data_IF_585237587250
#
_entry.id   IF_585237587250
#
_cell.length_a   1.000
_cell.length_b   1.000
_cell.length_c   1.000
_cell.angle_alpha   90.00
_cell.angle_beta   90.00
_cell.angle_gamma   90.00
#
_symmetry.space_group_name_H-M   'P 1'
#
loop_
_entity.id
_entity.type
_entity.pdbx_description
1 polymer ?
#
# COMPACT_ATOMS: atom_id res chain seq x y z
N UNK A 1 12.37 -3.24 -16.09
CA UNK A 1 13.29 -2.16 -15.63
C UNK A 1 12.29 -2.35 -13.45
N UNK A 2 13.52 -2.15 -12.73
CA UNK A 2 12.88 -1.60 -11.22
C UNK A 2 13.01 -0.13 -11.22
N UNK A 3 11.88 -0.46 -10.44
CA UNK A 3 11.49 0.93 -9.74
C UNK A 3 10.61 1.49 -10.10
N UNK A 4 10.23 1.86 -11.56
CA UNK A 4 8.66 1.90 -12.28
C UNK A 4 7.29 1.66 -11.58
N UNK A 5 6.74 2.22 -11.26
CA UNK A 5 4.95 1.91 -11.24
C UNK A 5 4.43 1.86 -12.43
N UNK A 6 2.99 0.78 -12.32
CA UNK A 6 2.28 0.74 -13.41
C UNK A 6 1.77 1.85 -14.32
N UNK A 7 1.18 2.92 -13.96
CA UNK A 7 0.98 4.01 -14.43
C UNK A 7 2.22 4.73 -15.25
N UNK A 8 3.29 5.00 -14.80
CA UNK A 8 4.73 5.26 -15.22
C UNK A 8 4.73 4.24 -16.47
N UNK A 9 4.73 3.27 -16.71
CA UNK A 9 4.82 2.17 -17.61
C UNK A 9 4.08 2.63 -18.40
N UNK A 10 3.31 2.54 -18.06
CA UNK A 10 1.59 3.16 -18.77
C UNK A 10 1.56 3.79 -20.24
N UNK A 11 2.15 5.33 -19.36
CA UNK A 11 2.72 6.77 -20.21
C UNK A 11 3.31 6.42 -21.25
N UNK A 12 4.90 6.16 -20.40
CA UNK A 12 5.79 5.52 -21.29
C UNK A 12 5.53 4.53 -22.49
N UNK A 13 4.64 3.53 -22.26
CA UNK A 13 4.67 2.93 -23.63
C UNK A 13 3.41 3.59 -24.76
N UNK A 14 2.15 3.83 -23.94
CA UNK A 14 1.11 5.03 -24.94
C UNK A 14 1.47 6.26 -25.42
N UNK A 15 2.49 6.64 -24.56
CA UNK A 15 3.41 8.04 -25.11
C UNK A 15 1.88 9.01 -25.72
N UNK A 16 1.03 9.33 -24.49
CA UNK A 16 -0.29 10.24 -24.89
C UNK A 16 0.75 11.73 -24.72
N UNK A 17 0.21 13.25 -24.44
CA UNK A 17 0.51 14.71 -24.69
C UNK A 17 1.20 14.73 -22.92
N UNK A 18 2.27 15.27 -23.16
CA UNK A 18 3.02 16.04 -21.43
C UNK A 18 1.75 16.07 -20.72
N UNK A 19 0.82 16.70 -21.10
CA UNK A 19 -0.11 16.79 -19.88
C UNK A 19 -0.76 16.15 -19.38
N UNK A 20 -0.87 14.62 -19.96
CA UNK A 20 -1.31 13.29 -19.43
C UNK A 20 -0.18 12.84 -18.26
N UNK A 21 1.12 13.48 -18.29
CA UNK A 21 1.89 12.63 -17.49
C UNK A 21 1.92 13.03 -15.52
N UNK A 22 0.62 13.94 -15.63
CA UNK A 22 0.12 13.92 -14.31
C UNK A 22 -0.38 12.93 -13.49
N UNK A 23 -1.05 12.43 -14.70
CA UNK A 23 -2.08 10.98 -13.96
C UNK A 23 -0.63 9.83 -13.91
N UNK A 24 0.15 9.84 -14.39
CA UNK A 24 1.19 8.83 -14.95
C UNK A 24 1.67 9.31 -13.36
N UNK A 25 2.42 10.55 -12.86
CA UNK A 25 2.71 11.30 -11.34
C UNK A 25 1.82 10.88 -10.01
N UNK A 26 0.40 11.11 -10.56
CA UNK A 26 -0.35 10.85 -9.56
C UNK A 26 -0.42 8.98 -8.76
N UNK A 27 -0.30 8.18 -9.97
CA UNK A 27 -0.03 6.58 -9.63
C UNK A 27 1.57 6.36 -8.80
N UNK A 28 2.57 7.25 -9.45
CA UNK A 28 4.00 6.96 -9.04
C UNK A 28 3.66 7.66 -7.81
N UNK A 29 3.10 8.72 -6.93
CA UNK A 29 2.81 8.89 -5.61
C UNK A 29 2.28 7.94 -4.79
N UNK A 30 1.45 7.28 -5.23
CA UNK A 30 0.25 6.61 -4.49
C UNK A 30 1.09 5.07 -4.59
N UNK A 31 2.28 4.60 -5.34
CA UNK A 31 3.14 3.90 -5.15
C UNK A 31 4.23 4.07 -4.27
N UNK A 32 4.74 5.00 -4.07
CA UNK A 32 5.89 5.27 -3.67
C UNK A 32 7.07 5.34 -4.51
N UNK A 33 6.71 5.37 -5.83
CA UNK A 33 7.85 5.45 -7.18
C UNK A 33 8.19 6.71 -7.39
N UNK A 34 8.80 7.10 -6.41
CA UNK A 34 9.43 8.54 -6.74
C UNK A 34 10.67 8.96 -7.35
N UNK A 35 11.44 7.54 -7.30
CA UNK A 35 13.23 7.87 -7.90
C UNK A 35 13.48 7.70 -9.00
N UNK A 36 12.46 7.51 -10.05
CA UNK A 36 12.89 7.08 -11.25
C UNK A 36 13.19 8.27 -11.83
N UNK A 37 14.13 8.22 -13.16
CA UNK A 37 14.08 9.66 -13.72
C UNK A 37 13.27 10.19 -14.17
N UNK A 38 12.40 9.46 -14.77
CA UNK A 38 10.96 10.30 -15.50
C UNK A 38 10.23 11.20 -14.46
N UNK A 39 9.90 10.74 -12.85
CA UNK A 39 9.30 11.39 -11.75
C UNK A 39 10.02 12.05 -11.36
N UNK A 40 11.34 12.21 -10.91
CA UNK A 40 12.19 13.75 -10.73
C UNK A 40 12.43 14.66 -11.96
N UNK A 41 12.50 14.40 -13.62
CA UNK A 41 11.89 15.08 -14.60
C UNK A 41 11.04 15.82 -14.45
N UNK A 42 9.98 15.24 -14.03
CA UNK A 42 8.42 15.38 -14.61
C UNK A 42 8.01 16.34 -12.81
N UNK A 43 8.85 16.24 -11.82
CA UNK A 43 8.37 17.04 -10.91
C UNK A 43 9.44 18.22 -10.85
N UNK A 44 10.01 18.67 -11.58
CA UNK A 44 10.85 19.99 -11.86
C UNK A 44 9.55 20.76 -12.97
N UNK A 45 8.77 20.24 -13.27
CA UNK A 45 8.12 20.70 -14.63
C UNK A 45 6.35 20.88 -13.76
N UNK A 46 6.17 20.41 -12.91
CA UNK A 46 5.06 20.74 -12.21
C UNK A 46 4.82 20.98 -10.80
N UNK A 47 4.03 21.88 -10.45
CA UNK A 47 4.10 22.17 -9.03
C UNK A 47 3.69 20.89 -7.88
N UNK A 48 4.74 20.70 -7.14
CA UNK A 48 5.11 20.05 -6.16
C UNK A 48 3.55 19.26 -5.53
N UNK A 49 2.83 21.00 -4.69
CA UNK A 49 2.14 21.18 -3.95
C UNK A 49 0.95 20.84 -4.84
N UNK A 50 0.45 21.18 -5.65
CA UNK A 50 -0.46 20.94 -6.59
C UNK A 50 -0.76 19.39 -6.87
N UNK A 51 0.75 18.94 -7.11
CA UNK A 51 0.66 17.57 -7.64
C UNK A 51 0.47 16.54 -6.65
N UNK A 52 1.01 16.46 -5.55
CA UNK A 52 0.50 15.72 -3.94
C UNK A 52 -0.68 15.93 -3.68
N UNK A 53 -1.83 16.99 -3.89
CA UNK A 53 -2.87 17.43 -3.64
C UNK A 53 -3.88 16.35 -4.37
N UNK A 54 -3.67 16.25 -5.79
CA UNK A 54 -4.30 15.71 -6.43
C UNK A 54 -4.30 14.31 -6.49
N UNK A 55 -2.93 13.60 -6.57
CA UNK A 55 -2.66 12.13 -6.04
C UNK A 55 -3.28 11.83 -4.70
N UNK A 56 -3.22 12.93 -3.70
CA UNK A 56 -3.92 12.45 -2.50
C UNK A 56 -5.38 12.16 -2.17
N UNK A 57 -6.26 13.35 -3.12
CA UNK A 57 -7.12 13.24 -3.24
C UNK A 57 -7.71 11.64 -4.43
N UNK A 58 -7.26 11.66 -5.06
CA UNK A 58 -7.01 10.07 -6.06
C UNK A 58 -6.94 8.79 -4.80
N UNK A 59 -6.15 9.20 -3.90
CA UNK A 59 -5.66 7.67 -3.68
C UNK A 59 -6.71 7.43 -2.01
N UNK A 60 -6.92 8.92 -1.61
CA UNK A 60 -8.24 8.44 -0.23
C UNK A 60 -9.34 8.36 -1.09
N UNK A 61 -9.51 8.69 -1.51
CA UNK A 61 -10.79 8.67 -2.76
C UNK A 61 -11.61 7.21 -3.25
N UNK A 62 -10.32 6.54 -4.10
CA UNK A 62 -10.18 5.30 -4.73
C UNK A 62 -10.38 4.06 -3.21
N UNK A 63 -9.53 4.76 -1.80
CA UNK A 63 -9.46 3.65 -0.76
C UNK A 63 -10.94 4.19 -0.16
N UNK A 64 -11.65 5.08 -0.28
CA UNK A 64 -13.21 5.33 0.07
C UNK A 64 -14.30 4.52 -0.64
N UNK A 65 -13.84 4.57 -1.64
CA UNK A 65 -14.57 3.85 -2.74
C UNK A 65 -14.61 2.18 -2.82
N UNK A 66 -13.99 1.90 -2.33
CA UNK A 66 -13.71 0.04 -1.74
C UNK A 66 -13.81 -0.76 -3.15
N UNK A 67 -14.77 -1.76 -3.78
CA UNK A 67 -15.29 -1.93 -4.09
C UNK A 67 -16.70 -1.27 -5.10
N UNK A 68 -16.90 -0.19 -4.91
CA UNK A 68 -17.80 0.68 -6.25
C UNK A 68 -17.20 0.45 -7.26
N UNK A 69 -17.07 -0.65 -8.20
CA UNK A 69 -16.44 -0.72 -9.24
C UNK A 69 -17.14 0.14 -10.44
N UNK A 70 -18.59 0.61 -10.61
CA UNK A 70 -18.80 1.50 -11.24
C UNK A 70 -18.81 2.81 -10.84
N UNK A 71 -18.52 3.94 -9.89
CA UNK A 71 -17.71 4.81 -9.49
C UNK A 71 -16.28 4.85 -9.92
N UNK A 72 -15.06 3.74 -9.48
CA UNK A 72 -13.84 3.92 -10.18
C UNK A 72 -13.88 3.91 -11.77
N UNK A 73 -14.50 3.18 -12.44
CA UNK A 73 -15.04 3.58 -14.02
C UNK A 73 -15.29 5.00 -13.93
N UNK A 74 -15.88 5.64 -13.56
CA UNK A 74 -16.34 7.39 -14.08
C UNK A 74 -14.91 7.77 -13.46
N UNK A 75 -14.18 7.72 -12.71
CA UNK A 75 -12.68 8.41 -12.34
C UNK A 75 -11.86 7.92 -13.47
N UNK A 76 -12.07 6.83 -13.85
CA UNK A 76 -10.97 6.54 -14.91
C UNK A 76 -11.28 7.42 -16.63
N UNK A 77 -12.34 7.36 -16.82
CA UNK A 77 -13.72 8.25 -17.70
C UNK A 77 -12.74 9.57 -17.27
N UNK A 78 -13.32 10.44 -16.33
CA UNK A 78 -12.50 11.58 -16.29
C UNK A 78 -11.07 11.97 -16.36
N UNK A 79 -10.36 11.08 -15.37
CA UNK A 79 -8.55 11.42 -15.71
C UNK A 79 -8.39 10.92 -17.27
N UNK A 80 -9.30 9.73 -18.20
CA UNK A 80 -8.80 10.15 -19.36
C UNK A 80 -8.88 11.29 -20.00
N UNK A 81 -9.48 12.12 -19.49
CA UNK A 81 -9.77 13.62 -20.61
C UNK A 81 -8.72 14.39 -19.80
N UNK A 82 -7.80 13.86 -18.75
CA UNK A 82 -7.08 14.66 -18.23
C UNK A 82 -8.11 15.80 -17.14
N UNK A 83 -9.03 15.37 -16.68
CA UNK A 83 -9.58 16.46 -15.24
C UNK A 83 -8.96 15.76 -14.11
N UNK A 84 -8.76 16.98 -13.34
CA UNK A 84 -7.87 16.80 -12.16
C UNK A 84 -8.94 15.59 -11.29
N UNK A 85 -8.19 15.03 -9.98
CA UNK A 85 -9.01 14.40 -9.16
C UNK A 85 -9.87 15.27 -8.33
N UNK A 86 -9.58 16.63 -7.67
CA UNK A 86 -10.12 17.44 -7.26
C UNK A 86 -11.61 18.22 -8.35
N UNK A 87 -11.37 18.11 -9.00
CA UNK A 87 -12.71 18.63 -9.80
C UNK A 87 -13.96 17.64 -9.84
N UNK A 88 -13.50 16.35 -9.32
CA UNK A 88 -14.47 15.37 -9.61
C UNK A 88 -15.04 15.27 -7.91
N UNK A 89 -16.04 16.11 -7.68
CA UNK A 89 -16.98 16.47 -6.22
C UNK A 89 -17.31 15.28 -5.32
N UNK A 90 -17.36 14.39 -5.78
CA UNK A 90 -17.63 13.04 -5.24
C UNK A 90 -16.50 12.33 -4.52
N UNK A 91 -15.15 12.49 -5.61
CA UNK A 91 -14.11 11.78 -5.11
C UNK A 91 -13.16 13.21 -4.14
N UNK A 92 -13.44 14.33 -4.21
CA UNK A 92 -13.07 14.79 -3.16
C UNK A 92 -13.28 14.82 -1.70
N UNK A 93 -14.58 14.65 -1.87
CA UNK A 93 -15.50 14.19 -0.62
C UNK A 93 -14.98 13.08 -0.11
N UNK A 94 -15.15 12.12 -0.84
CA UNK A 94 -14.63 11.13 -0.39
C UNK A 94 -13.41 10.85 0.49
N UNK A 95 -12.21 11.78 -0.16
CA UNK A 95 -11.19 11.88 -0.18
C UNK A 95 -10.75 12.29 2.04
N UNK A 96 -11.96 13.65 1.37
CA UNK A 96 -11.98 14.42 2.85
C UNK A 96 -12.05 13.17 3.79
N UNK A 97 -13.33 12.52 3.65
CA UNK A 97 -13.93 11.58 4.65
C UNK A 97 -12.97 10.61 4.70
N UNK A 98 -12.40 10.10 4.13
CA UNK A 98 -11.06 9.04 4.06
C UNK A 98 -10.15 9.46 5.09
N UNK A 99 -9.38 10.70 4.85
CA UNK A 99 -8.42 11.70 5.29
C UNK A 99 -8.81 11.61 6.71
N UNK A 100 -9.92 11.91 7.35
CA UNK A 100 -10.56 11.91 8.64
C UNK A 100 -10.35 9.89 9.47
N UNK A 101 -11.18 9.40 8.42
CA UNK A 101 -10.92 8.36 8.66
C UNK A 101 -9.49 7.53 9.19
N UNK A 102 -8.82 7.39 8.18
CA UNK A 102 -7.46 7.24 8.27
C UNK A 102 -6.70 7.87 9.72
N UNK A 103 -7.06 9.52 9.92
CA UNK A 103 -6.33 9.67 11.41
C UNK A 103 -7.25 9.25 12.53
N UNK A 104 -8.40 8.78 13.03
CA UNK A 104 -9.12 8.21 13.45
C UNK A 104 -8.20 6.54 13.91
N UNK A 105 -8.33 5.87 12.88
CA UNK A 105 -7.96 4.57 12.90
C UNK A 105 -5.97 4.98 13.12
N UNK A 106 -5.66 5.87 13.17
CA UNK A 106 -4.27 6.07 13.90
C UNK A 106 -4.30 6.04 15.16
N UNK A 107 -5.44 6.98 15.70
CA UNK A 107 -5.49 7.62 17.49
C UNK A 107 -5.71 6.01 17.52
N UNK A 108 -6.60 5.04 17.43
CA UNK A 108 -6.75 3.82 18.36
C UNK A 108 -5.84 2.61 17.84
N UNK A 109 -5.54 2.87 16.86
CA UNK A 109 -4.06 1.71 16.75
C UNK A 109 -3.81 1.31 18.07
N UNK A 110 -2.64 1.97 18.85
CA UNK A 110 -1.77 1.54 20.08
C UNK A 110 -2.78 0.85 20.93
N UNK A 111 -4.34 0.51 21.16
CA UNK A 111 -4.89 0.07 21.82
C UNK A 111 -5.04 -1.47 21.04
N UNK A 112 -4.96 -1.46 20.00
CA UNK A 112 -5.44 -2.60 18.38
C UNK A 112 -4.23 -3.38 18.39
N UNK A 113 -3.23 -3.12 18.75
CA UNK A 113 -1.58 -3.72 17.84
C UNK A 113 -1.13 -4.93 18.92
N UNK A 114 -1.23 -5.58 18.76
CA UNK A 114 -0.67 -6.98 18.86
C UNK A 114 1.10 -7.40 18.17
N UNK A 115 1.78 -7.54 19.01
CA UNK A 115 2.83 -8.23 18.64
C UNK A 115 4.09 -9.53 19.00
N UNK A 116 4.22 -9.64 17.92
CA UNK A 116 5.44 -10.88 17.91
C UNK A 116 7.00 -10.06 17.97
N UNK A 117 8.17 -10.54 17.40
CA UNK A 117 9.52 -10.21 17.94
C UNK A 117 9.73 -9.40 17.35
N UNK A 118 9.26 -9.75 15.82
CA UNK A 118 10.15 -8.24 14.55
C UNK A 118 8.60 -8.45 14.14
N UNK A 119 7.04 -8.78 13.89
CA UNK A 119 5.86 -8.18 13.40
C UNK A 119 5.39 -7.39 14.40
N UNK A 120 4.55 -6.75 13.92
CA UNK A 120 3.42 -5.81 14.56
C UNK A 120 2.24 -6.69 13.81
N UNK A 121 0.87 -6.53 14.49
CA UNK A 121 -0.47 -6.82 13.45
C UNK A 121 -1.57 -6.37 14.22
N UNK A 122 -2.39 -6.03 13.65
CA UNK A 122 -3.75 -5.67 13.95
C UNK A 122 -5.25 -6.05 13.54
N UNK A 123 -6.30 -7.18 14.00
CA UNK A 123 -6.93 -7.99 13.24
C UNK A 123 -8.23 -6.56 13.39
N UNK A 124 -8.81 -7.12 12.32
CA UNK A 124 -10.02 -6.47 11.65
C UNK A 124 -10.01 -4.84 12.44
N UNK A 125 -8.64 -3.89 11.65
CA UNK A 125 -8.46 -2.07 11.86
C UNK A 125 -10.07 -1.54 11.38
N UNK A 126 -9.95 -0.65 11.98
CA UNK A 126 -11.34 0.61 11.32
C UNK A 126 -10.21 1.38 10.02
N UNK A 127 -10.88 0.68 8.58
CA UNK A 127 -10.34 1.57 7.40
C UNK A 127 -9.03 1.16 6.75
N UNK A 128 -8.55 1.75 6.03
CA UNK A 128 -7.68 0.82 5.60
C UNK A 128 -6.52 -0.05 5.82
N UNK A 129 -6.56 -1.03 5.29
CA UNK A 129 -5.40 -2.32 6.09
C UNK A 129 -4.13 -2.30 5.95
N UNK A 130 -3.97 -1.38 4.47
CA UNK A 130 -2.44 -1.49 4.25
C UNK A 130 -1.79 -0.09 5.28
N UNK A 131 -2.62 1.16 5.10
CA UNK A 131 -2.15 1.79 6.78
C UNK A 131 -2.22 1.66 7.63
N UNK A 132 -2.89 0.56 8.04
CA UNK A 132 -3.45 0.10 9.31
C UNK A 132 -1.91 -0.93 9.85
N UNK A 133 -1.63 -1.73 8.87
CA UNK A 133 -0.72 -2.44 9.06
C UNK A 133 0.77 -1.44 8.65
N UNK A 134 1.29 -0.36 8.06
CA UNK A 134 2.04 0.41 7.77
C UNK A 134 2.00 1.46 9.85
N UNK A 135 0.83 1.71 10.08
CA UNK A 135 0.92 2.41 11.31
C UNK A 135 0.89 1.43 13.20
N UNK A 136 0.77 0.16 12.66
CA UNK A 136 1.15 -0.77 13.37
C UNK A 136 2.71 -0.97 13.53
N UNK A 137 3.04 -1.36 12.69
CA UNK A 137 4.87 -0.94 12.60
C UNK A 137 5.41 0.09 13.27
N UNK A 138 4.80 1.19 13.15
CA UNK A 138 5.76 2.46 13.61
C UNK A 138 5.14 2.31 15.45
N UNK A 139 4.19 2.18 15.52
CA UNK A 139 3.39 2.10 16.98
C UNK A 139 4.13 1.66 17.86
N UNK A 140 4.09 -0.13 17.19
CA UNK A 140 4.93 -0.85 18.33
C UNK A 140 6.16 -1.24 17.87
N UNK A 141 7.40 -0.04 17.30
CA UNK A 141 8.46 0.38 16.62
C UNK A 141 9.07 -1.20 15.82
N UNK A 142 8.24 -1.68 15.14
CA UNK A 142 8.95 -3.25 14.66
C UNK A 142 8.88 -2.86 13.23
N UNK A 143 9.95 -3.97 12.71
CA UNK A 143 10.07 -3.92 11.25
C UNK A 143 9.21 -4.38 10.18
N UNK A 144 8.44 -5.07 10.71
CA UNK A 144 6.93 -5.23 9.88
C UNK A 144 5.75 -5.10 10.45
N UNK A 145 4.91 -4.28 9.60
CA UNK A 145 3.42 -4.45 10.37
C UNK A 145 2.13 -5.37 9.22
N UNK A 146 1.25 -5.88 9.91
CA UNK A 146 0.43 -6.38 9.37
C UNK A 146 -1.06 -5.98 9.53
N UNK A 147 -2.19 -5.68 8.44
CA UNK A 147 -3.52 -5.39 8.91
C UNK A 147 -3.93 -6.68 8.58
N UNK A 148 -5.22 -6.89 9.14
CA UNK A 148 -5.74 -8.59 8.47
C UNK A 148 -7.14 -8.27 8.73
N UNK A 149 -7.96 -8.42 7.57
CA UNK A 149 -9.50 -8.84 7.98
C UNK A 149 -10.10 -9.84 7.78
N UNK A 150 -10.38 -10.54 8.76
CA UNK A 150 -10.93 -11.88 8.77
C UNK A 150 -12.42 -11.64 7.90
N UNK A 151 -12.52 -12.83 7.35
CA UNK A 151 -13.86 -12.59 6.23
C UNK A 151 -14.27 -14.13 5.74
N UNK A 152 -15.62 -14.44 6.44
CA UNK A 152 -15.84 -15.91 6.68
C UNK A 152 -14.94 -17.06 6.95
N UNK A 153 -14.24 -17.86 5.87
CA UNK A 153 -13.16 -18.69 6.66
C UNK A 153 -11.85 -18.43 5.96
N UNK A 154 -11.94 -17.50 5.90
CA UNK A 154 -10.32 -16.70 5.14
C UNK A 154 -9.98 -15.37 5.87
N UNK A 155 -8.35 -15.02 5.94
CA UNK A 155 -8.30 -13.84 6.36
C UNK A 155 -7.59 -13.49 5.00
N UNK A 156 -7.74 -11.84 4.56
CA UNK A 156 -6.98 -11.09 3.87
C UNK A 156 -6.06 -10.16 4.38
N UNK A 157 -4.79 -10.04 4.39
CA UNK A 157 -3.90 -9.29 4.83
C UNK A 157 -2.67 -8.40 4.01
N UNK A 158 -2.58 -7.03 4.63
CA UNK A 158 -1.85 -6.47 3.78
C UNK A 158 -0.63 -6.39 5.01
N UNK A 159 0.47 -6.55 4.29
CA UNK A 159 1.90 -6.29 4.74
C UNK A 159 2.91 -4.96 4.70
N UNK A 160 3.49 -4.61 5.31
CA UNK A 160 4.35 -3.21 5.22
C UNK A 160 6.04 -2.96 5.88
N UNK A 161 6.56 -3.25 4.90
CA UNK A 161 8.04 -3.54 5.67
C UNK A 161 8.47 -2.08 6.18
N UNK A 162 9.70 -1.38 7.24
CA UNK A 162 10.00 -0.13 7.26
C UNK A 162 11.87 -0.58 7.31
N UNK A 163 11.92 -2.15 7.07
CA UNK A 163 13.28 -2.06 6.52
C UNK A 163 13.48 -2.36 4.99
N UNK A 164 15.00 -2.36 4.94
CA UNK A 164 15.09 -2.48 3.30
C UNK A 164 15.63 -4.05 3.34
N UNK A 165 16.25 -4.53 4.18
CA UNK A 165 16.49 -6.00 4.17
C UNK A 165 15.59 -7.08 4.21
N UNK A 166 13.84 -6.77 4.65
CA UNK A 166 12.94 -7.66 4.47
C UNK A 166 12.34 -7.28 2.63
N UNK A 167 12.17 -8.60 2.14
CA UNK A 167 11.82 -8.69 1.18
C UNK A 167 10.39 -9.62 1.28
N UNK A 168 9.24 -8.71 1.32
CA UNK A 168 8.53 -9.13 1.65
C UNK A 168 7.32 -10.45 0.71
N UNK A 169 7.47 -9.88 -0.68
CA UNK A 169 7.14 -10.31 -1.97
C UNK A 169 7.93 -11.84 -1.88
N UNK A 170 8.97 -11.90 -0.94
CA UNK A 170 9.56 -13.18 -1.31
C UNK A 170 9.45 -14.22 -0.23
N UNK A 171 9.23 -13.33 0.89
CA UNK A 171 8.83 -14.65 2.11
C UNK A 171 7.38 -14.81 1.86
N UNK A 172 6.62 -13.87 1.90
CA UNK A 172 4.85 -14.05 1.31
C UNK A 172 5.11 -15.59 0.75
N UNK A 173 5.65 -15.22 -0.60
CA UNK A 173 5.08 -16.22 -1.69
C UNK A 173 5.92 -17.55 -1.25
N UNK A 174 6.82 -17.57 0.11
CA UNK A 174 7.51 -19.11 0.46
C UNK A 174 6.08 -19.35 1.62
N UNK A 175 5.72 -18.26 2.94
CA UNK A 175 4.67 -18.62 3.72
C UNK A 175 3.34 -19.33 3.41
N UNK A 176 2.81 -18.20 2.91
CA UNK A 176 1.37 -17.90 2.66
C UNK A 176 1.11 -19.45 2.26
N UNK A 177 1.57 -20.02 0.58
CA UNK A 177 0.90 -21.13 0.09
C UNK A 177 1.55 -22.77 1.18
N UNK A 178 2.22 -22.71 1.83
CA UNK A 178 2.58 -23.60 2.51
C UNK A 178 1.09 -23.78 3.68
N UNK A 179 0.47 -22.93 3.80
CA UNK A 179 -0.22 -22.74 4.57
C UNK A 179 -2.05 -22.74 3.86
N UNK A 180 -2.01 -23.14 2.41
CA UNK A 180 -3.41 -22.98 2.24
C UNK A 180 -3.90 -22.14 1.16
N UNK A 181 -2.66 -20.99 1.75
CA UNK A 181 -3.01 -19.78 1.28
C UNK A 181 -2.47 -19.52 0.04
N UNK A 182 -2.02 -17.65 -0.26
CA UNK A 182 -1.16 -17.52 -1.74
C UNK A 182 -1.30 -16.28 -1.58
N UNK A 183 0.06 -15.48 -1.93
CA UNK A 183 0.22 -13.71 -1.81
C UNK A 183 1.00 -13.43 -2.58
N UNK A 184 1.74 -12.30 -2.42
CA UNK A 184 2.83 -11.75 -3.32
C UNK A 184 2.40 -9.83 -3.28
N UNK A 185 3.44 -8.87 -3.83
CA UNK A 185 3.28 -7.94 -4.22
C UNK A 185 4.99 -7.35 -4.14
N UNK A 186 5.48 -6.45 -3.88
CA UNK A 186 6.63 -5.97 -3.57
C UNK A 186 7.83 -6.30 -2.48
N UNK A 187 8.82 -5.72 -2.04
CA UNK A 187 9.59 -5.92 -1.40
C UNK A 187 9.26 -5.67 0.11
N UNK A 188 8.56 -4.12 -0.57
CA UNK A 188 7.89 -3.36 1.29
C UNK A 188 6.89 -3.17 1.25
N UNK A 189 6.17 -3.99 0.34
CA UNK A 189 4.20 -3.82 -0.10
C UNK A 189 4.14 -5.04 -0.19
N UNK A 190 3.28 -6.36 0.18
CA UNK A 190 2.87 -7.60 -0.09
C UNK A 190 1.32 -7.75 0.48
N UNK A 191 0.69 -8.68 -0.48
CA UNK A 191 -0.68 -8.85 0.52
C UNK A 191 -0.62 -10.53 0.75
N UNK A 192 -1.47 -10.86 1.62
CA UNK A 192 -1.53 -12.69 1.26
C UNK A 192 -3.14 -12.73 1.75
N UNK A 193 -3.73 -14.11 1.39
CA UNK A 193 -4.70 -14.79 1.63
C UNK A 193 -4.58 -15.76 2.30
N UNK A 194 -4.74 -15.86 3.65
CA UNK A 194 -4.30 -17.31 4.78
C UNK A 194 -6.08 -18.03 5.11
N UNK A 195 -6.12 -19.15 4.94
CA UNK A 195 -7.48 -20.37 5.43
C UNK A 195 -7.32 -19.42 7.29
N UNK A 196 -8.64 -18.91 7.96
CA UNK A 196 -8.67 -18.00 9.21
C UNK A 196 -8.32 -18.34 10.73
N UNK A 197 -8.32 -20.24 10.13
CA UNK A 197 -7.78 -21.51 11.42
C UNK A 197 -6.18 -21.17 11.39
N UNK A 198 -5.85 -20.74 10.02
CA UNK A 198 -3.81 -20.80 9.98
C UNK A 198 -3.66 -19.49 10.31
N UNK A 199 -4.35 -18.44 10.38
CA UNK A 199 -4.03 -16.87 10.80
C UNK A 199 -2.46 -16.23 11.92
N UNK A 200 -2.38 -17.70 12.71
CA UNK A 200 -1.56 -17.54 13.73
C UNK A 200 -0.28 -18.02 13.42
N UNK A 201 -0.29 -19.21 13.03
CA UNK A 201 0.40 -20.12 12.13
C UNK A 201 1.45 -19.15 11.11
N UNK A 202 0.61 -18.22 10.22
CA UNK A 202 1.52 -17.38 9.11
C UNK A 202 1.67 -16.23 10.00
N UNK A 203 1.66 -15.57 11.06
CA UNK A 203 2.27 -14.65 11.58
C UNK A 203 3.73 -14.92 12.70
N UNK A 204 3.46 -16.09 13.20
CA UNK A 204 4.66 -16.56 13.49
C UNK A 204 5.76 -16.76 12.49
N UNK A 205 5.09 -17.55 11.37
CA UNK A 205 6.07 -18.19 10.47
C UNK A 205 7.40 -16.74 9.69
N UNK A 206 5.95 -15.78 9.53
CA UNK A 206 6.25 -14.43 8.80
C UNK A 206 7.17 -13.39 9.87
N UNK A 207 6.80 -14.02 11.65
CA UNK A 207 8.03 -13.36 12.46
C UNK A 207 9.41 -13.78 12.65
N UNK A 208 9.43 -15.04 12.30
CA UNK A 208 10.61 -15.62 11.97
C UNK A 208 11.16 -15.58 11.02
N UNK A 209 10.64 -15.78 9.41
CA UNK A 209 11.98 -15.66 8.61
C UNK A 209 11.73 -13.98 8.26
N UNK A 210 11.05 -12.62 9.06
CA UNK A 210 11.91 -11.43 9.52
C UNK A 210 13.18 -11.66 9.90
N UNK A 211 13.26 -11.77 10.71
CA UNK A 211 14.33 -12.33 11.96
C UNK A 211 15.51 -12.72 11.20
N UNK A 212 15.37 -13.52 10.39
CA UNK A 212 16.33 -14.18 9.53
C UNK A 212 16.82 -13.38 8.29
N UNK A 213 16.12 -12.46 7.68
CA UNK A 213 16.38 -11.75 6.82
C UNK A 213 17.26 -10.29 7.96
N UNK A 214 17.08 -10.09 8.82
CA UNK A 214 17.44 -8.97 9.66
C UNK A 214 19.27 -9.84 9.76
N UNK A 215 18.97 -10.99 10.60
CA UNK A 215 20.21 -10.97 10.75
C UNK A 215 21.44 -11.70 10.02
N UNK A 216 20.51 -12.47 8.41
CA UNK A 216 21.32 -12.87 7.46
C UNK A 216 22.51 -11.62 7.04
N UNK A 217 22.33 -10.37 7.52
CA UNK A 217 22.24 -8.91 6.77
C UNK A 217 23.97 -8.78 7.43
N UNK A 218 24.18 -9.45 8.79
CA UNK A 218 25.31 -9.13 9.49
C UNK A 218 26.55 -10.13 9.33
N UNK A 219 26.27 -10.98 8.30
CA UNK A 219 27.36 -12.13 7.98
C UNK A 219 28.02 -11.55 6.93
N UNK A 220 27.81 -10.73 6.34
CA UNK A 220 28.52 -9.60 5.36
C UNK A 220 29.07 -8.05 5.50
N UNK A 221 30.20 -8.34 6.35
CA UNK A 221 31.20 -7.44 6.77
C UNK A 221 32.01 -8.16 6.67
#
# INVERSE_FOLDING_TARGET
EEGACAAELAFRHLNPDWEMSRVALYGAIGDYALNTPFVRDAMLKWDIKTLFLEAGVLVLGLDYLGKDYEAKRGIVEELSRNELPSSISELLVAAAIQAKRVEDMRRRLPELVETGEHVAYVINPPGSLGLAAFYARVVAAKPVGVGVEERGGSCILSLRAGDPRVDLNSIVRRVAPVLGGHGGGHKQAAGARVPRGRLIEFLEKLDREVGEALSGGRTRK
#
